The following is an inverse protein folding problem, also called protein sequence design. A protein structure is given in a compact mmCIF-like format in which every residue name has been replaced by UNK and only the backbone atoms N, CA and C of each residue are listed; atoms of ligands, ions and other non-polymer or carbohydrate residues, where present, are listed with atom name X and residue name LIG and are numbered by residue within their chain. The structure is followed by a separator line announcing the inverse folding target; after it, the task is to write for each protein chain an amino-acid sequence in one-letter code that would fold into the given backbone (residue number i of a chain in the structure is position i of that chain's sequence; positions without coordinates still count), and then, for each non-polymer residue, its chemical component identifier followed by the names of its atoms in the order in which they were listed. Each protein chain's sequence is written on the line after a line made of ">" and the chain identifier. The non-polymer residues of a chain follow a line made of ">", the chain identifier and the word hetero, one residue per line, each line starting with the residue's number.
data_IF_232665017231
#
_entry.id   IF_232665017231
#
_cell.length_a   1.000
_cell.length_b   1.000
_cell.length_c   1.000
_cell.angle_alpha   90.00
_cell.angle_beta   90.00
_cell.angle_gamma   90.00
#
_symmetry.space_group_name_H-M   'P 1'
#
loop_
_entity.id
_entity.type
_entity.pdbx_description
1 polymer ?
#
# COMPACT_ATOMS: atom_id res chain seq x y z
N UNK A 1 -4.30 -11.47 16.33
CA UNK A 1 -4.96 -10.40 15.50
C UNK A 1 -4.62 -9.47 15.14
N UNK A 2 -3.66 -8.78 15.53
CA UNK A 2 -3.48 -7.97 14.68
C UNK A 2 -1.99 -8.19 14.44
N UNK A 3 -1.29 -9.61 14.57
CA UNK A 3 -0.15 -9.48 14.12
C UNK A 3 -0.43 -9.59 12.33
N UNK A 4 -1.44 -9.96 11.61
CA UNK A 4 -1.86 -10.23 10.42
C UNK A 4 -2.16 -9.09 10.12
N UNK A 5 -2.30 -8.11 10.63
CA UNK A 5 -2.35 -6.66 10.21
C UNK A 5 -1.02 -5.31 10.20
N UNK A 6 -0.49 -5.78 10.76
CA UNK A 6 0.96 -5.50 11.22
C UNK A 6 1.95 -5.65 10.03
N UNK A 7 2.02 -7.32 9.80
CA UNK A 7 2.58 -7.62 8.50
C UNK A 7 2.08 -6.85 7.23
N UNK A 8 0.73 -6.57 6.60
CA UNK A 8 0.43 -6.12 6.42
C UNK A 8 1.25 -4.64 6.13
N UNK A 9 1.73 -4.17 6.83
CA UNK A 9 1.86 -2.53 6.63
C UNK A 9 3.21 -2.63 6.46
N UNK A 10 4.37 -4.03 6.37
CA UNK A 10 5.58 -3.83 6.19
C UNK A 10 5.71 -4.34 4.45
N UNK A 11 7.17 -3.92 4.15
CA UNK A 11 6.88 -4.66 2.82
C UNK A 11 6.97 -5.97 2.33
N UNK A 12 6.18 -6.32 1.85
CA UNK A 12 6.16 -7.74 1.15
C UNK A 12 7.66 -8.61 1.58
N UNK A 13 7.90 -9.97 1.50
CA UNK A 13 9.31 -10.48 1.10
C UNK A 13 9.31 -10.70 -0.06
N UNK A 14 8.35 -10.74 -1.44
CA UNK A 14 8.52 -11.19 -2.32
C UNK A 14 7.44 -10.03 -3.10
N UNK A 15 7.83 -9.81 -4.40
CA UNK A 15 7.56 -8.65 -5.37
C UNK A 15 7.18 -9.88 -6.49
N UNK A 16 5.51 -10.29 -6.81
CA UNK A 16 5.25 -10.70 -8.02
C UNK A 16 5.55 -9.64 -9.24
N UNK A 17 6.30 -10.27 -10.15
CA UNK A 17 6.13 -9.46 -11.49
C UNK A 17 5.23 -9.84 -12.19
N UNK A 18 4.91 -9.34 -13.16
CA UNK A 18 3.41 -9.00 -13.87
C UNK A 18 3.80 -10.09 -15.02
N UNK A 19 4.94 -10.70 -15.15
CA UNK A 19 5.01 -11.96 -16.03
C UNK A 19 5.12 -13.06 -14.61
N UNK A 20 4.89 -13.10 -13.63
CA UNK A 20 4.43 -14.13 -12.75
C UNK A 20 6.07 -14.71 -12.21
N UNK A 21 6.89 -14.20 -12.37
CA UNK A 21 8.02 -14.69 -11.70
C UNK A 21 8.56 -13.40 -10.89
N UNK A 22 8.50 -13.36 -9.56
CA UNK A 22 9.09 -12.61 -8.62
C UNK A 22 10.42 -11.80 -9.08
N UNK A 23 10.19 -10.58 -8.89
CA UNK A 23 11.14 -9.74 -9.09
C UNK A 23 12.72 -10.03 -8.45
N UNK A 24 13.78 -9.81 -8.85
CA UNK A 24 14.93 -10.23 -8.04
C UNK A 24 15.92 -8.84 -8.57
N UNK A 25 15.90 -8.43 -8.99
CA UNK A 25 16.36 -6.75 -8.89
C UNK A 25 17.07 -5.95 -7.67
N UNK A 26 18.16 -6.51 -7.02
CA UNK A 26 18.21 -5.70 -6.00
C UNK A 26 18.38 -4.18 -5.75
N UNK A 27 18.14 -3.45 -6.66
CA UNK A 27 17.88 -1.84 -7.03
C UNK A 27 16.36 -1.86 -7.08
N UNK A 28 15.84 -2.63 -7.68
CA UNK A 28 14.19 -2.65 -7.71
C UNK A 28 13.88 -2.86 -6.36
N UNK A 29 14.23 -3.87 -5.91
CA UNK A 29 13.44 -4.32 -4.62
C UNK A 29 13.56 -3.26 -3.50
N UNK A 30 14.76 -2.70 -3.53
CA UNK A 30 14.93 -1.35 -2.70
C UNK A 30 14.25 -0.61 -3.09
N UNK A 31 13.94 -0.10 -3.58
CA UNK A 31 13.52 1.04 -4.34
C UNK A 31 11.57 1.01 -3.76
N UNK A 32 11.10 -0.59 -3.95
CA UNK A 32 10.00 -0.94 -4.08
C UNK A 32 9.81 -0.42 -2.33
N UNK A 33 10.83 -1.24 -1.39
CA UNK A 33 10.36 -1.90 -0.41
C UNK A 33 10.35 0.03 0.27
N UNK A 34 11.25 0.65 -0.19
CA UNK A 34 11.44 2.41 0.29
C UNK A 34 10.10 2.89 0.00
N UNK A 35 9.24 3.00 -1.21
CA UNK A 35 8.21 3.56 -1.82
C UNK A 35 7.15 2.62 -0.87
N UNK A 36 6.89 1.47 -0.43
CA UNK A 36 6.12 0.46 0.43
C UNK A 36 6.02 1.69 1.65
N UNK A 37 7.00 1.56 2.41
CA UNK A 37 7.33 2.27 3.65
C UNK A 37 6.76 3.94 3.76
N UNK A 38 6.92 4.68 2.36
CA UNK A 38 6.61 5.58 2.50
C UNK A 38 5.10 5.78 2.86
N UNK A 39 4.63 5.08 1.65
CA UNK A 39 3.19 5.11 1.53
C UNK A 39 2.26 4.53 2.52
N UNK A 40 2.79 3.81 3.60
CA UNK A 40 2.56 2.97 4.33
C UNK A 40 2.44 4.20 5.87
N UNK A 41 3.41 4.86 5.55
CA UNK A 41 3.55 6.03 6.74
C UNK A 41 2.02 7.24 6.33
N UNK A 42 1.92 7.62 5.29
CA UNK A 42 0.87 8.54 4.90
C UNK A 42 -0.71 7.77 4.87
N UNK A 43 -0.32 6.42 4.57
CA UNK A 43 -1.70 5.86 4.50
C UNK A 43 -2.36 5.76 6.38
N UNK A 44 -1.28 5.83 7.05
CA UNK A 44 -1.50 5.42 8.45
C UNK A 44 -1.69 7.08 8.94
N UNK A 45 -1.04 7.85 8.35
CA UNK A 45 -1.36 9.09 8.86
C UNK A 45 -2.65 9.66 8.74
N UNK A 46 -3.51 9.30 7.60
CA UNK A 46 -4.24 10.19 6.99
C UNK A 46 -5.33 9.30 7.62
N UNK A 47 -5.08 8.16 7.70
CA UNK A 47 -6.52 7.11 8.53
C UNK A 47 -6.48 7.61 10.36
N UNK A 48 -5.10 7.74 10.63
CA UNK A 48 -5.68 8.22 12.37
C UNK A 48 -5.99 9.54 11.77
N UNK A 49 -5.77 10.48 11.52
CA UNK A 49 -5.98 11.77 11.59
C UNK A 49 -7.28 12.21 11.39
N UNK A 50 -8.47 11.45 10.36
CA UNK A 50 -9.84 10.75 10.03
C UNK A 50 -10.65 10.17 11.24
N UNK A 51 -9.58 9.34 11.63
CA UNK A 51 -10.92 9.24 12.91
C UNK A 51 -10.91 9.59 14.09
N UNK A 52 -9.51 10.39 14.50
CA UNK A 52 -9.83 11.28 15.08
C UNK A 52 -10.05 12.17 15.21
N UNK A 53 -10.63 13.23 13.74
CA UNK A 53 -11.32 14.04 13.65
C UNK A 53 -12.56 13.50 13.54
N UNK A 54 -13.42 12.35 13.68
CA UNK A 54 -14.99 11.91 13.52
C UNK A 54 -14.95 10.60 13.00
N UNK A 55 -14.67 10.55 11.52
CA UNK A 55 -14.53 9.61 10.45
C UNK A 55 -14.95 8.16 11.31
N UNK A 56 -15.73 7.69 11.03
CA UNK A 56 -16.16 6.22 10.99
C UNK A 56 -14.61 5.55 10.61
N UNK A 57 -14.17 4.44 11.11
CA UNK A 57 -13.38 3.67 10.51
C UNK A 57 -13.28 2.73 9.65
N UNK A 58 -14.60 2.52 9.87
CA UNK A 58 -14.77 1.22 8.57
C UNK A 58 -14.96 2.21 7.05
N UNK A 59 -15.65 3.08 7.23
CA UNK A 59 -15.80 3.79 6.56
C UNK A 59 -14.60 4.72 5.60
N UNK A 60 -13.49 5.06 6.88
CA UNK A 60 -12.37 5.67 6.04
C UNK A 60 -11.18 4.59 5.50
N UNK A 61 -11.51 3.58 5.76
CA UNK A 61 -10.65 2.24 5.36
C UNK A 61 -11.47 2.28 3.43
N UNK A 62 -12.72 2.29 3.63
CA UNK A 62 -13.42 2.03 2.22
C UNK A 62 -12.52 3.04 1.61
N UNK A 63 -12.71 3.84 1.84
CA UNK A 63 -12.32 5.85 1.52
C UNK A 63 -11.29 5.36 0.49
N UNK A 64 -9.76 5.28 1.46
CA UNK A 64 -8.55 5.15 0.90
C UNK A 64 -8.78 3.66 -0.04
N UNK A 65 -9.41 2.19 0.48
CA UNK A 65 -9.57 1.72 -0.71
C UNK A 65 -9.48 1.86 -1.81
N UNK A 66 -10.86 2.72 -2.05
CA UNK A 66 -11.16 3.34 -3.06
C UNK A 66 -10.23 4.13 -4.02
N UNK A 67 -9.95 5.13 -3.41
CA UNK A 67 -8.63 5.62 -3.67
C UNK A 67 -7.71 4.75 -4.59
N UNK A 68 -6.98 4.09 -3.65
CA UNK A 68 -6.14 2.73 -4.62
C UNK A 68 -6.49 2.25 -5.31
N UNK A 69 -8.03 1.69 -5.41
CA UNK A 69 -8.48 1.15 -6.67
C UNK A 69 -8.97 2.21 -7.73
N UNK A 70 -8.71 3.17 -7.44
CA UNK A 70 -8.73 4.12 -9.20
C UNK A 70 -7.44 4.85 -9.27
N UNK A 71 -6.24 4.38 -9.16
CA UNK A 71 -5.15 4.87 -9.77
C UNK A 71 -5.08 4.22 -10.89
N UNK A 72 -4.44 5.20 -11.94
CA UNK A 72 -4.59 4.54 -13.45
C UNK A 72 -3.38 3.58 -13.76
N UNK A 73 -3.57 2.74 -14.32
CA UNK A 73 -2.45 1.93 -14.68
C UNK A 73 -1.21 2.83 -15.73
N UNK A 74 0.10 2.59 -15.27
CA UNK A 74 0.68 3.84 -16.57
C UNK A 74 1.06 2.77 -17.83
N UNK A 75 0.74 1.34 -17.42
CA UNK A 75 0.56 0.56 -18.82
C UNK A 75 -0.57 0.98 -19.89
N UNK A 76 -1.42 1.58 -19.13
CA UNK A 76 -2.80 1.60 -20.25
C UNK A 76 -2.06 2.48 -21.52
N UNK A 77 -1.97 3.17 -21.80
CA UNK A 77 -1.50 3.78 -22.45
C UNK A 77 -1.77 3.81 -24.38
N UNK A 78 -2.10 2.90 -24.04
CA UNK A 78 -2.34 2.62 -25.45
C UNK A 78 -3.30 3.39 -25.61
#
# INVERSE_FOLDING_TARGET
>A
MTTATRAALDPPETWPGADGVPLSCREKLKVLAENHREAAQVLRDAFEDAVLMGVEETAMRRILAEMIAALPSPKRGA
#
